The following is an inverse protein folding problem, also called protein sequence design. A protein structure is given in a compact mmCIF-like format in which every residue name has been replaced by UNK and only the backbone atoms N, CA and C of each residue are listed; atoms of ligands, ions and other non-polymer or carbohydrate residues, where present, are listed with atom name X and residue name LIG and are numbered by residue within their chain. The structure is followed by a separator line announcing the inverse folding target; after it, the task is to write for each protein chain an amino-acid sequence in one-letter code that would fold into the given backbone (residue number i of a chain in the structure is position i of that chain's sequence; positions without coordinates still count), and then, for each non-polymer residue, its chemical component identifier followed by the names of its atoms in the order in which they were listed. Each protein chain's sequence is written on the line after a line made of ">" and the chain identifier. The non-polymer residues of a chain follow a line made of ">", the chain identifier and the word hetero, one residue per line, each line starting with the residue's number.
data_IF_633967864305
#
_entry.id   IF_633967864305
#
_cell.length_a   1.000
_cell.length_b   1.000
_cell.length_c   1.000
_cell.angle_alpha   90.00
_cell.angle_beta   90.00
_cell.angle_gamma   90.00
#
_symmetry.space_group_name_H-M   'P 1'
#
loop_
_entity.id
_entity.type
_entity.pdbx_description
1 polymer ?
#
# COMPACT_ATOMS: atom_id res chain seq x y z
N UNK A 1 -20.36 28.14 20.62
CA UNK A 1 -20.51 26.82 20.35
C UNK A 1 -21.35 25.78 21.50
N UNK A 2 -22.40 25.24 20.89
CA UNK A 2 -22.79 24.84 22.33
C UNK A 2 -21.83 23.28 22.77
N UNK A 3 -21.74 22.95 24.10
CA UNK A 3 -21.31 22.12 24.60
C UNK A 3 -22.43 21.20 25.84
N UNK A 4 -21.41 20.55 25.73
CA UNK A 4 -21.93 18.57 26.74
C UNK A 4 -22.66 19.48 27.98
N UNK A 5 -22.35 20.52 28.70
CA UNK A 5 -22.34 21.21 29.55
C UNK A 5 -23.95 22.02 29.34
N UNK A 6 -24.29 22.14 28.39
CA UNK A 6 -25.61 23.35 28.11
C UNK A 6 -26.65 22.32 27.61
N UNK A 7 -26.54 20.80 26.86
CA UNK A 7 -27.57 19.53 27.17
C UNK A 7 -27.89 19.12 28.30
N UNK A 8 -26.55 18.93 29.33
CA UNK A 8 -27.38 18.69 30.24
C UNK A 8 -27.83 19.68 31.43
N UNK A 9 -27.63 21.26 31.29
CA UNK A 9 -28.46 21.99 31.59
C UNK A 9 -29.59 21.89 31.09
N UNK A 10 -30.15 21.63 29.76
CA UNK A 10 -31.33 21.80 29.31
C UNK A 10 -31.61 20.69 29.83
N UNK A 11 -31.33 19.10 29.58
CA UNK A 11 -32.16 18.19 29.89
C UNK A 11 -32.30 18.06 31.18
N UNK A 12 -31.52 18.72 32.02
CA UNK A 12 -31.82 18.82 33.81
C UNK A 12 -31.33 17.19 34.66
N UNK A 13 -29.94 17.05 33.79
CA UNK A 13 -29.06 16.15 34.21
C UNK A 13 -27.63 16.35 34.13
N UNK A 14 -26.70 15.27 35.37
CA UNK A 14 -25.68 15.45 35.04
C UNK A 14 -24.70 15.36 33.85
N UNK A 15 -23.81 16.09 33.34
CA UNK A 15 -22.96 15.94 32.09
C UNK A 15 -22.49 14.77 32.14
N UNK A 16 -21.97 13.72 33.31
CA UNK A 16 -22.05 12.12 33.04
C UNK A 16 -23.19 11.70 32.68
N UNK A 17 -24.49 11.78 32.59
CA UNK A 17 -25.46 11.15 32.36
C UNK A 17 -26.01 11.34 30.72
N UNK A 18 -25.54 12.90 30.38
CA UNK A 18 -25.64 13.03 28.89
C UNK A 18 -24.72 12.30 28.00
N UNK A 19 -22.95 12.18 28.82
CA UNK A 19 -22.29 11.24 28.32
C UNK A 19 -22.38 9.84 28.44
N UNK A 20 -23.19 9.11 29.07
CA UNK A 20 -23.85 7.90 29.09
C UNK A 20 -25.01 7.60 27.49
N UNK A 21 -25.70 8.81 27.88
CA UNK A 21 -26.85 8.79 26.60
C UNK A 21 -26.18 8.32 24.92
N UNK A 22 -25.05 9.77 24.90
CA UNK A 22 -24.45 9.55 24.03
C UNK A 22 -23.69 7.98 23.80
N UNK A 23 -23.37 7.66 24.43
CA UNK A 23 -22.50 6.17 24.49
C UNK A 23 -23.02 5.44 24.15
N UNK A 24 -24.81 5.25 24.17
CA UNK A 24 -25.47 4.11 24.72
C UNK A 24 -25.47 3.48 25.95
N UNK A 25 -24.77 4.13 26.83
CA UNK A 25 -24.69 3.11 27.92
C UNK A 25 -25.93 3.09 28.79
N UNK A 26 -26.57 2.23 29.71
CA UNK A 26 -27.69 1.82 29.92
C UNK A 26 -27.95 3.05 30.66
N UNK A 27 -29.03 3.74 30.38
CA UNK A 27 -29.98 4.91 31.20
C UNK A 27 -31.13 4.50 31.11
N UNK A 28 -31.80 4.89 32.63
CA UNK A 28 -33.38 4.96 32.40
C UNK A 28 -33.98 5.49 31.28
N UNK A 29 -35.06 4.99 30.46
CA UNK A 29 -35.71 5.64 28.88
C UNK A 29 -36.17 7.02 29.32
N UNK A 30 -36.64 7.82 30.41
CA UNK A 30 -37.08 8.57 30.81
C UNK A 30 -36.57 9.85 30.81
N UNK A 31 -35.00 9.07 31.66
CA UNK A 31 -33.89 9.93 30.91
C UNK A 31 -32.90 10.19 29.97
N UNK A 32 -33.17 8.78 28.88
CA UNK A 32 -32.90 9.21 27.50
C UNK A 32 -33.12 10.01 26.68
N UNK A 33 -34.55 10.16 26.76
CA UNK A 33 -35.73 10.90 25.89
C UNK A 33 -35.50 12.19 26.62
N UNK A 34 -35.29 12.46 27.31
CA UNK A 34 -34.77 14.27 27.73
C UNK A 34 -33.26 14.65 27.50
N UNK A 35 -32.71 13.84 27.26
CA UNK A 35 -30.90 14.27 26.70
C UNK A 35 -31.46 14.26 25.07
N UNK A 36 -32.02 13.55 24.65
CA UNK A 36 -32.12 13.11 23.24
C UNK A 36 -32.73 14.17 22.19
N UNK A 37 -33.98 14.25 23.61
CA UNK A 37 -34.62 15.82 22.50
C UNK A 37 -33.76 17.24 23.15
N UNK A 38 -32.86 17.44 24.24
CA UNK A 38 -31.71 18.26 24.25
C UNK A 38 -30.42 18.68 23.61
N UNK A 39 -30.57 17.78 23.03
CA UNK A 39 -28.83 17.21 22.35
C UNK A 39 -30.09 17.76 20.82
N UNK A 40 -31.22 17.54 20.35
CA UNK A 40 -31.59 17.81 18.98
C UNK A 40 -32.45 19.31 19.03
N UNK A 41 -32.57 20.12 20.28
CA UNK A 41 -33.21 21.10 20.07
C UNK A 41 -31.84 22.42 20.39
N UNK A 42 -30.73 22.46 20.33
CA UNK A 42 -30.08 22.79 20.52
C UNK A 42 -28.91 22.42 19.52
N UNK A 43 -28.87 21.62 18.52
CA UNK A 43 -28.37 21.17 17.75
C UNK A 43 -26.84 20.77 18.19
N UNK A 44 -26.73 19.95 19.02
CA UNK A 44 -25.02 19.76 19.81
C UNK A 44 -24.62 18.39 18.98
N UNK A 45 -23.75 18.34 18.76
CA UNK A 45 -22.38 17.44 17.97
C UNK A 45 -21.83 16.98 18.92
N UNK A 46 -21.89 15.61 19.41
CA UNK A 46 -20.34 15.48 20.09
C UNK A 46 -19.32 15.36 19.74
N UNK A 47 -18.37 16.13 20.23
CA UNK A 47 -17.16 16.25 20.05
C UNK A 47 -16.32 15.16 20.15
N UNK A 48 -15.74 14.23 18.73
CA UNK A 48 -15.32 12.81 18.91
C UNK A 48 -13.94 12.82 19.69
N UNK A 49 -13.36 14.25 18.92
CA UNK A 49 -11.97 13.90 19.65
C UNK A 49 -11.85 14.32 21.36
N UNK A 50 -12.76 15.04 22.03
CA UNK A 50 -12.96 15.04 23.26
C UNK A 50 -13.66 13.71 23.76
N UNK A 51 -14.12 13.10 23.45
CA UNK A 51 -14.71 11.86 23.73
C UNK A 51 -13.13 10.61 23.27
N UNK A 52 -12.42 10.98 22.02
CA UNK A 52 -11.04 10.33 22.07
C UNK A 52 -10.80 10.34 23.17
N UNK A 53 -10.30 11.34 23.54
CA UNK A 53 -9.34 11.64 24.91
C UNK A 53 -9.76 11.14 26.30
N UNK A 54 -10.99 10.79 26.67
CA UNK A 54 -11.23 10.42 27.73
C UNK A 54 -11.42 8.85 27.91
N UNK A 55 -11.59 8.10 26.46
CA UNK A 55 -11.57 6.77 26.35
C UNK A 55 -10.36 6.21 25.68
N UNK A 56 -9.35 7.32 25.91
CA UNK A 56 -7.97 6.58 24.93
C UNK A 56 -8.33 5.80 23.51
N UNK A 57 -9.02 6.33 22.58
CA UNK A 57 -9.71 5.82 21.48
C UNK A 57 -10.40 6.78 20.90
N UNK A 58 -9.83 7.01 19.49
CA UNK A 58 -10.79 7.96 18.01
C UNK A 58 -10.95 7.08 17.24
N UNK A 59 -10.85 6.12 16.96
CA UNK A 59 -11.42 4.60 16.27
C UNK A 59 -11.08 5.30 14.66
N UNK A 60 -10.03 6.01 14.97
CA UNK A 60 -9.16 6.68 13.25
C UNK A 60 -7.98 5.85 13.26
N UNK A 61 -7.47 5.22 11.58
CA UNK A 61 -5.87 5.17 11.31
C UNK A 61 -5.75 5.52 10.33
N UNK A 62 -4.18 6.04 10.13
CA UNK A 62 -4.01 6.60 9.48
C UNK A 62 -3.03 5.67 8.32
N UNK A 63 -3.45 5.81 7.26
CA UNK A 63 -3.24 5.11 6.03
C UNK A 63 -1.85 6.59 5.15
N UNK A 64 -0.40 5.79 5.55
CA UNK A 64 0.86 6.82 4.94
C UNK A 64 0.74 5.83 3.90
N UNK A 65 0.49 6.23 2.15
CA UNK A 65 1.13 6.05 1.02
C UNK A 65 2.24 7.21 0.53
N UNK A 66 3.30 6.53 -0.44
CA UNK A 66 3.89 7.15 -1.12
C UNK A 66 3.48 8.17 -2.26
N UNK A 67 2.59 7.35 -2.55
CA UNK A 67 1.64 8.39 -4.16
C UNK A 67 0.35 7.74 -4.02
N UNK A 68 -0.93 8.95 -4.26
CA UNK A 68 -2.25 8.25 -4.76
C UNK A 68 -2.29 8.56 -6.35
N UNK A 69 -1.48 8.94 -6.78
CA UNK A 69 -1.18 9.13 -8.12
C UNK A 69 -1.32 7.60 -8.97
N UNK A 70 -0.12 6.51 -8.05
CA UNK A 70 -0.10 5.36 -9.42
C UNK A 70 -1.39 4.43 -8.90
N UNK A 71 -2.03 4.10 -9.71
CA UNK A 71 -3.36 2.89 -9.34
C UNK A 71 -3.02 1.38 -8.38
N UNK A 72 -2.08 1.31 -8.27
CA UNK A 72 -1.54 0.44 -7.13
C UNK A 72 -1.83 0.86 -5.53
N UNK A 73 -1.26 2.20 -6.00
CA UNK A 73 -1.87 2.56 -4.18
C UNK A 73 -3.40 3.00 -3.84
N UNK A 74 -3.52 3.76 -5.26
CA UNK A 74 -5.22 3.94 -5.00
C UNK A 74 -6.27 2.37 -5.02
N UNK A 75 -6.31 1.58 -5.51
CA UNK A 75 -6.94 0.36 -5.07
C UNK A 75 -6.48 -0.34 -3.54
N UNK A 76 -5.34 -0.38 -3.62
CA UNK A 76 -4.64 -0.52 -2.16
C UNK A 76 -5.71 0.22 -0.70
N UNK A 77 -5.64 1.58 -0.92
CA UNK A 77 -6.26 2.85 0.10
C UNK A 77 -8.01 2.22 -0.14
N UNK A 78 -8.47 2.05 -1.41
CA UNK A 78 -9.82 2.01 -1.35
C UNK A 78 -10.01 0.32 -0.28
N UNK A 79 -9.30 -0.38 -0.89
CA UNK A 79 -9.65 -1.68 0.18
C UNK A 79 -8.78 -1.70 1.71
N UNK A 80 -7.96 -1.07 1.58
CA UNK A 80 -7.87 -0.74 3.14
C UNK A 80 -9.13 -0.04 3.88
N UNK A 81 -9.68 0.98 3.42
CA UNK A 81 -10.89 1.48 3.87
C UNK A 81 -12.03 0.96 4.17
N UNK A 82 -12.32 -0.47 2.67
CA UNK A 82 -13.48 -1.05 2.79
C UNK A 82 -13.13 -2.31 4.35
N UNK A 83 -12.62 -2.29 4.40
CA UNK A 83 -11.83 -3.17 5.35
C UNK A 83 -11.72 -2.48 6.72
N UNK A 84 -11.51 -1.18 7.27
CA UNK A 84 -11.37 -0.45 8.30
C UNK A 84 -12.95 -0.32 8.82
N UNK A 85 -13.66 0.07 7.42
CA UNK A 85 -14.85 -0.03 8.05
C UNK A 85 -15.61 -1.21 8.58
N UNK A 86 -14.96 -2.40 8.35
CA UNK A 86 -16.05 -3.78 9.06
C UNK A 86 -15.37 -3.77 10.45
N UNK A 87 -14.72 -2.52 11.33
CA UNK A 87 -14.39 -2.42 12.68
C UNK A 87 -15.06 -1.42 13.36
N UNK A 88 -15.82 -0.62 12.40
CA UNK A 88 -16.06 0.89 12.71
C UNK A 88 -14.71 1.97 12.98
N UNK A 89 -13.34 1.57 12.33
CA UNK A 89 -12.82 2.37 11.99
C UNK A 89 -12.53 3.31 10.47
N UNK A 90 -12.19 4.78 11.44
CA UNK A 90 -12.36 5.48 9.99
C UNK A 90 -10.89 5.41 9.41
N UNK A 91 -10.67 5.91 7.84
CA UNK A 91 -9.27 6.65 7.91
C UNK A 91 -8.66 7.59 7.39
N UNK A 92 -7.66 8.24 7.70
CA UNK A 92 -6.78 9.87 7.39
C UNK A 92 -5.60 8.99 6.83
N UNK A 93 -5.87 9.58 5.00
CA UNK A 93 -4.69 9.00 3.90
C UNK A 93 -3.63 10.55 4.02
N UNK A 94 -2.55 9.73 4.24
CA UNK A 94 -1.69 10.50 3.94
C UNK A 94 -0.52 10.62 3.11
N UNK A 95 -0.55 11.23 2.22
CA UNK A 95 0.66 11.22 0.86
C UNK A 95 1.72 11.80 1.30
N UNK A 96 3.26 11.00 1.12
CA UNK A 96 3.83 11.37 1.41
C UNK A 96 4.92 11.94 0.47
N UNK A 97 4.78 11.28 -0.86
CA UNK A 97 5.34 11.89 -1.74
C UNK A 97 6.98 11.67 -1.92
N UNK A 98 7.29 10.67 -1.32
CA UNK A 98 8.16 9.98 -1.35
C UNK A 98 9.23 10.65 -0.57
N UNK A 99 9.00 11.51 0.32
CA UNK A 99 9.33 12.15 1.04
C UNK A 99 9.43 12.59 2.35
N UNK A 100 10.39 11.83 3.14
CA UNK A 100 10.88 11.06 4.75
C UNK A 100 10.57 12.48 5.53
N UNK A 101 10.60 13.89 5.31
CA UNK A 101 10.00 14.86 6.63
C UNK A 101 8.88 14.63 6.55
N UNK A 102 7.94 14.98 5.21
CA UNK A 102 6.43 14.47 5.45
C UNK A 102 5.46 13.71 5.80
N UNK A 103 6.65 11.89 5.64
CA UNK A 103 6.55 10.99 7.05
C UNK A 103 6.90 11.45 8.01
N UNK A 104 7.77 11.86 8.33
CA UNK A 104 8.20 12.33 10.25
C UNK A 104 7.09 13.08 10.34
N UNK A 105 6.70 14.24 9.60
CA UNK A 105 5.35 14.94 10.03
C UNK A 105 3.74 14.35 10.20
N UNK A 106 3.97 13.21 9.29
CA UNK A 106 2.84 12.49 9.42
C UNK A 106 2.61 11.81 10.77
N UNK A 107 3.93 10.88 11.24
CA UNK A 107 4.25 10.15 12.04
C UNK A 107 3.97 11.02 13.32
N UNK A 108 3.88 12.53 13.35
CA UNK A 108 3.86 13.44 14.55
C UNK A 108 2.80 13.87 15.08
N UNK A 109 1.99 14.11 13.54
CA UNK A 109 0.76 14.64 13.68
C UNK A 109 -0.01 13.12 14.24
N UNK A 110 0.19 11.77 13.84
CA UNK A 110 -0.75 10.74 14.52
C UNK A 110 -0.73 10.77 15.99
N UNK A 111 0.73 10.82 16.11
CA UNK A 111 1.67 10.72 17.42
C UNK A 111 0.32 11.94 18.78
N UNK A 112 0.20 13.20 17.67
CA UNK A 112 -0.44 14.10 18.72
C UNK A 112 -1.74 14.45 18.63
N UNK A 113 -2.69 13.28 17.24
CA UNK A 113 -3.82 13.20 17.43
C UNK A 113 -4.70 12.28 18.04
N UNK A 114 -3.38 11.10 18.59
CA UNK A 114 -4.03 10.07 19.03
C UNK A 114 -4.72 8.99 18.20
N UNK A 115 -4.43 8.81 17.09
CA UNK A 115 -4.48 8.01 16.17
C UNK A 115 -4.66 6.28 16.81
N UNK A 116 -5.51 5.49 16.68
CA UNK A 116 -5.37 4.17 17.14
C UNK A 116 -4.23 3.51 16.52
N UNK A 117 -3.46 3.64 15.50
CA UNK A 117 -2.79 2.79 14.74
C UNK A 117 -2.53 3.45 13.60
N UNK A 118 -1.50 2.58 12.74
CA UNK A 118 -0.77 2.87 11.58
C UNK A 118 -0.54 1.92 10.70
N UNK A 119 -1.34 2.10 9.16
CA UNK A 119 -0.56 1.30 8.36
C UNK A 119 0.08 1.69 7.31
N UNK A 120 1.60 1.65 7.06
CA UNK A 120 2.25 2.20 6.01
C UNK A 120 2.86 1.46 5.03
N UNK A 121 3.10 2.35 3.70
CA UNK A 121 4.31 1.69 2.55
C UNK A 121 5.12 3.28 3.20
N UNK A 122 6.62 2.26 3.07
CA UNK A 122 7.06 3.83 2.92
C UNK A 122 8.50 3.28 2.47
N UNK A 123 9.35 4.17 1.07
CA UNK A 123 10.69 3.63 0.84
C UNK A 123 11.54 4.94 1.51
N UNK A 124 11.21 5.55 2.22
CA UNK A 124 12.27 6.13 3.24
C UNK A 124 12.86 5.99 4.09
N UNK A 125 14.39 6.46 4.87
CA UNK A 125 15.09 6.03 5.75
C UNK A 125 14.02 6.66 6.99
N UNK A 126 13.22 5.90 7.77
CA UNK A 126 12.64 6.37 8.54
C UNK A 126 12.76 5.25 10.20
N UNK A 127 13.62 4.30 10.31
CA UNK A 127 13.28 3.26 11.08
C UNK A 127 13.70 3.90 12.35
N UNK A 128 14.47 5.24 12.78
CA UNK A 128 14.75 5.46 13.90
C UNK A 128 13.67 6.49 14.43
N UNK A 129 13.03 6.82 13.92
CA UNK A 129 11.56 7.80 14.17
C UNK A 129 10.77 7.35 14.48
N UNK A 130 9.94 5.59 13.32
CA UNK A 130 9.27 5.00 13.97
C UNK A 130 9.09 4.22 15.45
N UNK A 131 8.25 4.87 16.67
CA UNK A 131 8.08 4.02 17.76
C UNK A 131 6.84 2.72 17.64
N UNK A 132 7.57 1.86 18.29
CA UNK A 132 6.44 1.04 18.84
C UNK A 132 5.29 0.86 19.57
N UNK A 133 5.33 2.68 20.39
CA UNK A 133 4.10 2.67 21.03
C UNK A 133 2.69 2.99 20.54
N UNK A 134 2.68 3.11 18.85
CA UNK A 134 1.62 3.03 18.48
C UNK A 134 1.47 1.91 17.13
N UNK A 135 0.52 1.06 17.46
CA UNK A 135 0.22 -0.08 16.69
C UNK A 135 0.72 0.11 15.21
N UNK A 136 1.41 -0.32 14.52
CA UNK A 136 1.96 -0.09 13.02
C UNK A 136 1.82 -1.34 12.34
N UNK A 137 1.46 -1.99 11.50
CA UNK A 137 1.35 -2.98 10.37
C UNK A 137 2.41 -1.66 8.86
N UNK A 138 3.08 -2.73 8.93
CA UNK A 138 3.64 -2.33 7.59
C UNK A 138 3.52 -2.68 6.04
N UNK A 139 3.38 -2.52 4.57
CA UNK A 139 3.47 -3.21 3.88
C UNK A 139 4.69 -3.30 2.85
N UNK A 140 4.60 -4.15 2.56
CA UNK A 140 6.23 -4.38 1.49
C UNK A 140 7.73 -3.77 2.26
N UNK A 141 7.44 -3.30 3.44
CA UNK A 141 8.80 -2.79 3.92
C UNK A 141 8.98 -3.47 5.24
N UNK A 142 9.99 -3.87 5.59
CA UNK A 142 10.99 -4.45 6.47
C UNK A 142 11.88 -3.31 7.85
N UNK A 143 10.94 -3.25 8.77
CA UNK A 143 11.70 -2.42 9.44
C UNK A 143 13.04 -2.83 10.44
N UNK A 144 14.12 -2.20 10.86
CA UNK A 144 15.01 -2.98 12.13
C UNK A 144 14.23 -2.84 12.99
N UNK A 145 13.68 -2.16 13.43
CA UNK A 145 12.38 -2.98 15.01
C UNK A 145 11.31 -4.02 14.30
N UNK A 146 10.95 -4.29 15.22
CA UNK A 146 9.67 -5.48 15.38
C UNK A 146 8.42 -5.04 15.33
N UNK A 147 8.26 -4.52 14.09
CA UNK A 147 6.94 -3.77 13.25
C UNK A 147 6.85 -5.06 12.42
N UNK A 148 5.45 -5.30 12.08
CA UNK A 148 5.07 -6.78 11.12
C UNK A 148 4.31 -5.74 10.44
N UNK A 149 5.06 -6.68 8.97
CA UNK A 149 4.09 -6.11 8.33
C UNK A 149 3.52 -7.27 7.27
N UNK A 150 2.60 -7.30 6.23
CA UNK A 150 2.59 -7.31 4.95
C UNK A 150 2.99 -7.64 3.96
N UNK A 151 3.29 -8.77 2.68
CA UNK A 151 3.75 -8.21 1.43
C UNK A 151 3.33 -9.23 0.40
N UNK A 152 3.24 -9.51 -0.36
CA UNK A 152 3.51 -10.24 -1.60
C UNK A 152 4.90 -11.02 -1.84
N UNK A 153 4.40 -12.19 -1.86
CA UNK A 153 5.53 -13.31 -2.56
C UNK A 153 5.96 -12.52 -3.48
N UNK A 154 7.38 -11.54 -3.38
CA UNK A 154 7.65 -11.10 -4.09
C UNK A 154 8.80 -11.87 -4.84
N UNK A 155 9.07 -12.81 -4.42
CA UNK A 155 10.55 -13.66 -4.55
C UNK A 155 10.03 -14.57 -5.35
N UNK A 156 8.72 -15.06 -4.97
CA UNK A 156 7.88 -16.10 -6.04
C UNK A 156 7.44 -15.68 -7.53
N UNK A 157 7.21 -14.51 -7.19
CA UNK A 157 6.42 -13.23 -8.44
C UNK A 157 7.77 -12.76 -9.05
N UNK A 158 8.97 -12.89 -8.65
CA UNK A 158 9.77 -12.92 -9.63
C UNK A 158 10.63 -14.32 -10.28
N UNK A 159 10.53 -15.29 -9.96
CA UNK A 159 10.46 -16.89 -10.35
C UNK A 159 9.01 -17.07 -11.51
N UNK A 160 8.18 -16.40 -10.87
CA UNK A 160 6.91 -16.64 -11.53
C UNK A 160 7.02 -15.91 -13.12
N UNK A 161 7.53 -14.68 -13.00
CA UNK A 161 7.92 -13.87 -14.22
C UNK A 161 8.78 -14.29 -15.46
N UNK A 162 9.81 -14.78 -14.48
CA UNK A 162 10.68 -15.62 -15.67
C UNK A 162 10.12 -16.71 -16.18
N UNK A 163 9.80 -17.57 -15.52
CA UNK A 163 9.03 -18.86 -16.01
C UNK A 163 8.10 -18.48 -16.99
N UNK A 164 7.53 -17.74 -16.77
CA UNK A 164 6.07 -17.45 -17.95
C UNK A 164 6.92 -16.63 -19.09
N UNK A 165 7.99 -16.23 -19.12
CA UNK A 165 8.59 -15.45 -20.77
C UNK A 165 9.13 -16.79 -21.13
N UNK A 166 9.95 -17.79 -20.53
CA UNK A 166 10.38 -18.81 -21.41
C UNK A 166 9.20 -19.27 -21.76
N UNK A 167 8.30 -19.85 -20.77
CA UNK A 167 7.45 -20.92 -21.55
C UNK A 167 6.21 -20.17 -22.59
N UNK A 168 6.44 -18.49 -22.59
CA UNK A 168 6.10 -18.15 -23.73
C UNK A 168 7.23 -17.49 -24.68
N UNK A 169 8.19 -18.33 -24.59
CA UNK A 169 9.15 -19.11 -25.61
C UNK A 169 9.77 -17.94 -26.14
N UNK A 170 10.69 -17.19 -24.98
CA UNK A 170 11.36 -16.31 -24.81
C UNK A 170 13.31 -17.18 -24.13
N UNK A 171 14.11 -16.65 -24.98
CA UNK A 171 15.84 -17.66 -24.86
C UNK A 171 16.23 -16.03 -23.81
N UNK A 172 16.25 -14.54 -24.11
CA UNK A 172 17.02 -13.96 -24.35
C UNK A 172 16.56 -12.99 -22.85
N UNK A 173 16.66 -12.98 -21.61
CA UNK A 173 16.02 -12.12 -20.82
C UNK A 173 16.54 -10.87 -20.49
N UNK A 174 15.92 -10.02 -19.80
CA UNK A 174 16.57 -8.95 -18.89
C UNK A 174 15.50 -8.48 -18.13
N UNK A 175 15.31 -8.28 -16.69
CA UNK A 175 14.86 -7.22 -15.91
C UNK A 175 15.36 -6.25 -15.64
N UNK A 176 14.35 -5.13 -15.70
CA UNK A 176 14.15 -3.61 -15.38
C UNK A 176 13.63 -3.32 -14.21
N UNK A 177 14.47 -2.75 -13.46
CA UNK A 177 13.68 -1.88 -12.47
C UNK A 177 14.15 -0.98 -11.82
N UNK A 178 14.30 -0.10 -10.61
CA UNK A 178 14.51 0.92 -9.87
C UNK A 178 14.32 0.48 -8.43
N UNK A 179 15.66 0.50 -7.68
CA UNK A 179 15.41 -0.36 -6.23
C UNK A 179 15.32 1.36 -5.61
N UNK A 180 15.42 0.87 -3.81
CA UNK A 180 15.34 1.58 -3.11
C UNK A 180 16.54 1.08 -2.51
N UNK A 181 18.02 2.04 -1.59
CA UNK A 181 18.73 1.65 -0.68
C UNK A 181 18.06 1.30 0.90
N UNK A 182 17.00 1.39 1.40
CA UNK A 182 16.40 1.04 2.43
C UNK A 182 15.43 -0.36 1.70
N UNK A 183 15.23 -1.79 2.56
CA UNK A 183 15.48 -2.63 2.55
C UNK A 183 13.22 -2.43 2.52
N UNK A 184 13.61 -3.33 1.29
CA UNK A 184 11.90 -3.73 1.06
C UNK A 184 11.48 -4.48 0.00
N UNK A 185 10.39 -5.52 0.13
CA UNK A 185 10.00 -6.67 -0.53
C UNK A 185 10.39 -6.28 -1.93
N UNK A 186 10.00 -5.40 -2.66
CA UNK A 186 10.01 -5.11 -4.24
C UNK A 186 11.39 -5.38 -4.86
N UNK A 187 12.70 -5.17 -4.12
CA UNK A 187 14.05 -6.08 -4.59
C UNK A 187 13.55 -7.30 -4.75
N UNK A 188 13.04 -8.24 -3.74
CA UNK A 188 12.77 -9.66 -4.13
C UNK A 188 12.43 -10.10 -5.51
N UNK A 189 11.57 -9.28 -6.31
CA UNK A 189 10.85 -9.37 -7.81
C UNK A 189 12.31 -10.05 -8.50
N UNK A 190 13.01 -8.63 -8.96
CA UNK A 190 14.45 -9.09 -9.35
C UNK A 190 15.64 -9.97 -8.92
N UNK A 191 15.66 -10.43 -7.25
CA UNK A 191 16.21 -11.58 -6.95
C UNK A 191 15.67 -12.89 -7.74
N UNK A 192 14.35 -13.27 -7.19
CA UNK A 192 13.76 -14.33 -8.00
C UNK A 192 13.61 -14.20 -9.35
N UNK A 193 13.85 -13.24 -10.07
CA UNK A 193 13.81 -13.31 -11.69
C UNK A 193 15.43 -14.18 -12.15
N UNK A 194 16.47 -13.24 -11.68
CA UNK A 194 17.50 -13.74 -11.70
C UNK A 194 18.08 -15.09 -10.98
N UNK A 195 17.64 -15.19 -9.53
CA UNK A 195 17.51 -16.43 -9.65
C UNK A 195 17.31 -18.33 -10.30
N UNK A 196 16.18 -17.99 -10.82
CA UNK A 196 15.17 -18.92 -11.51
C UNK A 196 15.93 -18.88 -12.75
N UNK A 197 16.58 -17.53 -13.42
CA UNK A 197 17.31 -18.03 -14.76
C UNK A 197 18.99 -18.45 -14.57
N UNK A 198 19.58 -18.05 -13.48
CA UNK A 198 20.92 -18.68 -13.35
C UNK A 198 20.73 -20.49 -13.06
N UNK A 199 19.25 -20.77 -11.89
CA UNK A 199 19.09 -22.20 -11.99
C UNK A 199 18.85 -22.87 -13.34
N UNK A 200 18.10 -22.58 -13.96
CA UNK A 200 17.64 -22.78 -15.68
C UNK A 200 18.69 -22.63 -16.75
N UNK A 201 20.19 -22.04 -16.31
CA UNK A 201 20.81 -21.25 -17.31
C UNK A 201 20.40 -20.64 -18.54
N UNK A 202 18.90 -19.53 -18.71
CA UNK A 202 18.55 -19.07 -19.14
C UNK A 202 19.63 -17.88 -19.34
N UNK A 203 19.96 -17.34 -20.18
CA UNK A 203 20.59 -15.95 -20.53
C UNK A 203 19.59 -15.02 -19.84
N UNK A 204 20.32 -13.70 -19.63
CA UNK A 204 19.73 -12.92 -18.74
C UNK A 204 20.76 -11.77 -18.61
N UNK A 205 20.12 -10.91 -18.37
CA UNK A 205 20.66 -8.92 -18.11
C UNK A 205 19.97 -8.51 -16.88
N UNK A 206 20.56 -7.99 -15.49
CA UNK A 206 20.05 -7.42 -14.97
C UNK A 206 20.37 -6.02 -14.65
N UNK A 207 19.22 -4.95 -15.33
CA UNK A 207 19.26 -3.63 -15.31
C UNK A 207 18.27 -2.93 -13.89
N UNK A 208 18.80 -3.63 -12.82
CA UNK A 208 18.06 -3.47 -11.65
C UNK A 208 19.25 -2.08 -10.89
N UNK A 209 18.48 -0.57 -11.14
CA UNK A 209 18.95 0.33 -10.63
C UNK A 209 19.03 0.78 -9.18
N UNK A 210 19.51 1.24 -8.48
CA UNK A 210 19.71 2.02 -6.99
C UNK A 210 19.78 3.35 -7.07
N UNK A 211 19.09 4.14 -7.19
CA UNK A 211 19.51 6.07 -7.08
C UNK A 211 17.71 6.39 -7.18
N UNK A 212 18.35 7.51 -7.56
CA UNK A 212 16.87 8.52 -8.12
C UNK A 212 16.28 8.35 -9.13
N UNK A 213 15.12 8.87 -9.44
CA UNK A 213 14.00 8.48 -10.78
C UNK A 213 14.74 9.09 -11.79
N UNK A 214 15.09 10.52 -12.00
CA UNK A 214 15.39 11.03 -12.81
C UNK A 214 16.83 10.20 -13.46
N UNK A 215 17.45 10.00 -12.82
CA UNK A 215 19.12 9.36 -13.06
C UNK A 215 18.64 7.53 -13.71
N UNK A 216 17.54 6.92 -13.09
CA UNK A 216 17.37 5.92 -13.79
C UNK A 216 16.66 5.99 -15.07
N UNK A 217 15.45 7.20 -15.46
CA UNK A 217 15.12 7.35 -16.97
C UNK A 217 16.50 7.44 -18.06
N UNK A 218 17.40 7.87 -17.32
CA UNK A 218 18.89 8.47 -18.45
C UNK A 218 19.27 6.60 -18.68
N UNK A 219 19.51 5.96 -17.33
CA UNK A 219 19.84 4.35 -17.91
C UNK A 219 19.12 3.91 -18.33
N UNK A 220 17.81 3.69 -18.22
CA UNK A 220 16.58 3.42 -19.11
C UNK A 220 17.23 3.70 -20.89
N UNK A 221 16.98 4.93 -20.90
CA UNK A 221 17.35 4.83 -22.10
C UNK A 221 18.39 4.55 -22.77
N UNK A 222 19.33 4.55 -21.94
CA UNK A 222 21.04 3.93 -22.44
C UNK A 222 20.53 2.66 -22.53
N UNK A 223 19.68 1.97 -21.71
CA UNK A 223 19.71 0.38 -21.97
C UNK A 223 19.22 0.05 -23.07
N UNK A 224 18.22 0.59 -23.94
CA UNK A 224 17.07 0.50 -24.10
C UNK A 224 17.59 0.82 -26.21
N UNK A 225 18.40 1.92 -25.68
CA UNK A 225 19.34 2.24 -27.11
C UNK A 225 20.15 1.56 -27.45
N UNK A 226 20.85 0.83 -26.52
CA UNK A 226 22.09 0.18 -26.54
C UNK A 226 22.03 -1.63 -27.23
N UNK A 227 20.79 -1.93 -26.97
CA UNK A 227 19.95 -3.33 -26.81
C UNK A 227 19.10 -3.43 -27.95
N UNK A 228 18.19 -2.63 -28.20
CA UNK A 228 17.45 -2.59 -29.17
C UNK A 228 16.97 -1.49 -30.62
N UNK A 229 18.23 -0.79 -30.48
CA UNK A 229 18.14 0.24 -31.97
C UNK A 229 18.60 -0.29 -32.88
N UNK A 230 20.09 -1.14 -33.02
CA UNK A 230 20.13 -1.78 -33.95
C UNK A 230 20.21 -3.64 -34.20
N UNK A 231 20.18 -4.31 -33.05
CA UNK A 231 19.58 -5.50 -33.11
C UNK A 231 19.08 -5.39 -32.02
N UNK A 232 17.83 -6.72 -31.41
CA UNK A 232 17.20 -6.88 -31.11
C UNK A 232 18.15 -8.26 -30.05
N UNK A 233 18.56 -7.51 -28.42
CA UNK A 233 19.50 -8.38 -27.87
C UNK A 233 18.60 -9.71 -27.08
N UNK A 234 17.77 -8.85 -26.68
CA UNK A 234 16.46 -9.38 -25.62
C UNK A 234 15.08 -9.92 -26.03
N UNK A 235 14.58 -11.13 -25.81
CA UNK A 235 13.59 -11.35 -26.58
C UNK A 235 12.29 -11.46 -25.46
N UNK A 236 12.96 -11.11 -24.23
CA UNK A 236 11.68 -11.33 -23.14
C UNK A 236 12.04 -10.31 -21.85
N UNK A 237 11.42 -9.12 -21.60
CA UNK A 237 11.82 -8.62 -20.57
C UNK A 237 10.72 -8.35 -19.45
N UNK A 238 11.45 -8.79 -18.10
CA UNK A 238 10.54 -8.26 -16.91
C UNK A 238 10.78 -7.19 -16.09
N UNK A 239 9.86 -6.02 -16.25
CA UNK A 239 9.68 -4.70 -15.21
C UNK A 239 8.82 -5.06 -14.09
N UNK A 240 10.00 -4.70 -13.33
CA UNK A 240 9.66 -4.86 -11.76
C UNK A 240 8.26 -4.45 -11.15
N UNK A 241 7.60 -3.38 -11.63
CA UNK A 241 6.28 -3.10 -12.00
C UNK A 241 5.29 -2.59 -13.38
N UNK A 242 4.22 -2.50 -12.99
CA UNK A 242 3.52 -2.19 -14.14
C UNK A 242 3.76 -1.22 -14.88
N UNK A 243 4.33 0.06 -13.77
CA UNK A 243 4.54 1.28 -14.98
C UNK A 243 5.93 1.24 -15.18
N UNK A 244 6.72 0.82 -14.62
CA UNK A 244 8.35 0.53 -15.61
C UNK A 244 7.83 -0.20 -17.36
N UNK A 245 7.20 -1.01 -17.00
CA UNK A 245 6.31 -2.11 -18.30
C UNK A 245 5.93 -1.35 -19.15
N UNK A 246 5.08 -0.39 -19.06
CA UNK A 246 4.55 0.25 -19.94
C UNK A 246 5.56 1.76 -20.31
N UNK A 247 6.32 2.06 -19.42
CA UNK A 247 7.32 3.52 -20.15
C UNK A 247 8.21 2.56 -20.79
N UNK A 248 8.90 1.20 -20.65
CA UNK A 248 9.51 0.19 -21.16
C UNK A 248 8.78 -0.16 -22.54
N UNK A 249 7.55 -0.93 -23.04
CA UNK A 249 6.52 -0.71 -23.91
C UNK A 249 6.36 0.57 -25.23
N UNK A 250 6.48 2.02 -24.02
CA UNK A 250 6.40 3.35 -24.57
C UNK A 250 7.58 3.46 -25.65
N UNK A 251 8.92 3.10 -24.88
CA UNK A 251 9.91 3.53 -25.20
C UNK A 251 10.56 2.99 -26.62
N UNK A 252 10.33 1.45 -26.45
CA UNK A 252 10.37 0.50 -27.72
C UNK A 252 9.99 0.61 -28.79
N UNK A 253 8.27 1.27 -28.06
CA UNK A 253 7.51 1.66 -29.79
C UNK A 253 8.20 2.98 -30.64
N UNK A 254 8.39 3.70 -29.70
CA UNK A 254 9.76 4.58 -30.74
C UNK A 254 10.23 3.99 -31.03
N UNK A 255 10.88 3.19 -30.66
CA UNK A 255 12.27 2.45 -31.49
C UNK A 255 11.47 1.16 -32.78
N UNK A 256 10.42 1.52 -33.34
CA UNK A 256 9.76 0.88 -33.90
C UNK A 256 9.57 -0.67 -33.31
N UNK A 257 10.11 -1.57 -32.51
CA UNK A 257 10.02 -2.28 -31.63
C UNK A 257 8.59 -2.78 -31.43
N UNK A 258 7.93 -3.66 -31.84
CA UNK A 258 6.53 -4.58 -31.96
C UNK A 258 6.57 -5.05 -30.20
N UNK A 259 6.00 -5.03 -29.35
CA UNK A 259 5.24 -5.85 -28.55
C UNK A 259 3.71 -6.10 -28.54
N UNK A 260 3.65 -7.66 -28.36
CA UNK A 260 4.35 -8.83 -28.08
C UNK A 260 5.86 -9.55 -29.26
N UNK A 261 5.42 -8.59 -30.49
CA UNK A 261 5.85 -9.63 -31.52
C UNK A 261 7.31 -9.97 -31.48
N UNK A 262 8.43 -8.67 -31.24
CA UNK A 262 9.94 -8.47 -31.69
C UNK A 262 10.31 -8.98 -29.75
N UNK A 263 9.69 -8.55 -28.83
CA UNK A 263 9.70 -8.49 -27.45
C UNK A 263 9.03 -8.66 -26.73
N UNK A 264 8.67 -9.68 -25.84
CA UNK A 264 7.72 -9.85 -25.29
C UNK A 264 7.90 -8.86 -22.94
N UNK A 265 6.70 -8.96 -22.70
CA UNK A 265 7.14 -8.09 -21.81
C UNK A 265 6.17 -8.36 -20.28
N UNK A 266 6.76 -9.11 -19.39
CA UNK A 266 5.93 -9.15 -18.02
C UNK A 266 6.20 -7.89 -17.13
N UNK A 267 4.98 -7.09 -16.67
CA UNK A 267 5.12 -6.13 -15.43
C UNK A 267 5.09 -6.78 -13.77
N UNK A 268 4.66 -6.04 -13.22
CA UNK A 268 4.47 -6.45 -11.66
C UNK A 268 3.06 -5.62 -11.22
N UNK A 269 2.06 -5.54 -10.10
CA UNK A 269 1.38 -5.23 -9.67
C UNK A 269 -0.07 -5.59 -10.38
N UNK A 270 -0.36 -5.44 -11.44
CA UNK A 270 -1.78 -5.73 -11.89
C UNK A 270 -2.50 -4.65 -11.91
N UNK A 271 -1.81 -3.85 -12.23
CA UNK A 271 -2.69 -2.58 -11.98
C UNK A 271 -3.69 -2.36 -13.10
N UNK A 272 -5.19 -2.03 -12.80
CA UNK A 272 -5.85 -1.36 -13.49
C UNK A 272 -6.20 0.35 -13.75
N UNK A 273 -6.45 0.75 -14.43
CA UNK A 273 -6.99 2.54 -14.99
C UNK A 273 -8.30 2.46 -14.54
N UNK A 274 -8.89 1.46 -13.98
CA UNK A 274 -10.25 1.61 -13.61
C UNK A 274 -10.72 0.47 -13.46
N UNK A 275 -12.10 -0.16 -11.72
CA UNK A 275 -12.44 -1.09 -11.13
C UNK A 275 -12.87 -1.81 -12.47
N UNK A 276 -13.36 -1.63 -13.47
CA UNK A 276 -14.03 -2.65 -14.60
C UNK A 276 -13.46 -2.64 -15.19
N UNK A 277 -11.48 -2.56 -15.74
CA UNK A 277 -11.16 -2.27 -16.81
C UNK A 277 -10.66 -3.86 -16.59
N UNK A 278 -10.10 -4.28 -17.74
CA UNK A 278 -9.33 -5.72 -17.96
C UNK A 278 -7.93 -4.88 -17.80
N UNK A 279 -6.74 -6.32 -17.36
CA UNK A 279 -5.66 -6.30 -17.10
C UNK A 279 -4.99 -6.23 -18.39
N UNK A 280 -4.17 -4.52 -18.98
CA UNK A 280 -3.68 -4.97 -20.27
C UNK A 280 -2.53 -5.42 -20.56
N UNK A 281 -1.61 -5.08 -19.42
CA UNK A 281 0.12 -5.80 -19.74
C UNK A 281 0.10 -6.80 -18.84
N UNK A 282 0.43 -8.22 -19.48
CA UNK A 282 0.79 -9.77 -18.72
C UNK A 282 1.99 -9.36 -17.62
N UNK A 283 1.48 -9.53 -16.50
CA UNK A 283 1.72 -9.11 -14.83
C UNK A 283 1.83 -10.11 -13.97
N UNK A 284 2.58 -10.35 -13.08
CA UNK A 284 2.35 -10.78 -11.68
C UNK A 284 1.35 -10.21 -11.03
N UNK A 285 -0.11 -10.25 -10.95
CA UNK A 285 -1.09 -9.66 -10.02
C UNK A 285 -0.57 -9.95 -8.22
N UNK A 286 -0.86 -8.28 -7.88
CA UNK A 286 -0.65 -8.54 -6.38
C UNK A 286 -2.17 -8.56 -5.59
N UNK A 287 -2.74 -9.71 -5.07
CA UNK A 287 -4.05 -9.29 -4.87
C UNK A 287 -4.25 -8.54 -3.35
N UNK A 288 -4.02 -7.27 -4.06
CA UNK A 288 -4.55 -5.75 -3.01
C UNK A 288 -5.87 -6.24 -1.78
N UNK A 289 -6.69 -6.87 -2.64
CA UNK A 289 -7.76 -6.94 -1.54
C UNK A 289 -7.24 -7.65 -0.31
N UNK A 290 -6.66 -9.07 -0.31
CA UNK A 290 -6.17 -9.97 0.37
C UNK A 290 -5.26 -9.25 1.35
N UNK A 291 -4.04 -8.72 0.72
CA UNK A 291 -3.05 -7.54 1.29
C UNK A 291 -3.50 -6.35 2.87
N UNK A 292 -4.53 -5.89 1.81
CA UNK A 292 -5.83 -5.02 2.86
C UNK A 292 -6.39 -5.55 4.18
N UNK A 293 -6.67 -6.80 3.69
CA UNK A 293 -7.68 -7.15 4.93
C UNK A 293 -6.75 -7.69 5.93
N UNK A 294 -5.43 -8.54 5.50
CA UNK A 294 -4.43 -8.83 6.25
C UNK A 294 -3.64 -7.96 7.39
N UNK A 295 -3.40 -6.77 6.31
CA UNK A 295 -2.80 -5.54 7.24
C UNK A 295 -3.77 -4.44 8.64
N UNK A 296 -5.24 -5.00 7.38
CA UNK A 296 -6.21 -4.06 8.77
C UNK A 296 -6.43 -5.31 9.73
N UNK A 297 -6.60 -6.34 9.68
CA UNK A 297 -6.63 -7.81 10.31
C UNK A 297 -5.48 -7.69 11.37
N UNK A 298 -4.31 -7.15 11.47
CA UNK A 298 -3.27 -7.00 11.59
C UNK A 298 -3.59 -6.86 12.79
N UNK A 299 -3.53 -5.27 12.20
CA UNK A 299 -3.54 -3.91 12.99
C UNK A 299 -4.82 -3.66 13.73
N UNK A 300 -5.87 -4.31 13.50
CA UNK A 300 -6.77 -4.40 15.02
C UNK A 300 -6.13 -5.38 15.51
N UNK A 301 -5.44 -6.15 15.45
CA UNK A 301 -5.14 -7.30 16.55
C UNK A 301 -3.93 -6.41 17.31
N UNK A 302 -3.59 -5.81 17.22
CA UNK A 302 -2.34 -4.89 17.87
C UNK A 302 -2.66 -3.73 18.33
N UNK A 303 -3.81 -3.17 17.55
CA UNK A 303 -5.17 -2.39 18.66
C UNK A 303 -5.82 -3.01 20.11
N UNK A 304 -5.87 -4.53 19.84
CA UNK A 304 -6.47 -4.71 21.54
C UNK A 304 -5.26 -5.71 21.82
N UNK A 305 -4.21 -5.55 21.63
CA UNK A 305 -2.91 -6.13 22.60
C UNK A 305 -2.85 -7.42 22.95
N UNK A 306 -3.24 -7.95 21.25
CA UNK A 306 -2.75 -9.52 20.89
C UNK A 306 -1.58 -9.72 20.00
N UNK A 307 -0.73 -10.78 20.30
CA UNK A 307 0.63 -10.77 19.29
C UNK A 307 -0.41 -11.50 17.83
N UNK A 308 0.48 -11.06 16.84
CA UNK A 308 0.47 -11.47 15.46
C UNK A 308 2.05 -11.81 14.59
N UNK A 309 1.66 -12.60 14.06
CA UNK A 309 3.29 -12.91 13.28
C UNK A 309 3.84 -11.44 12.51
N UNK A 310 5.36 -11.84 12.69
CA UNK A 310 6.05 -10.64 12.26
C UNK A 310 5.97 -10.51 10.40
N UNK A 311 5.86 -11.62 10.01
CA UNK A 311 5.75 -11.22 8.32
C UNK A 311 4.29 -12.34 8.43
N UNK A 312 3.63 -11.40 7.15
CA UNK A 312 2.61 -12.19 6.57
C UNK A 312 2.71 -12.01 4.78
N UNK A 313 2.88 -13.26 3.88
CA UNK A 313 3.55 -13.30 2.67
C UNK A 313 2.08 -13.71 2.14
N UNK A 314 1.91 -12.96 1.39
CA UNK A 314 0.24 -13.30 0.39
C UNK A 314 0.96 -13.92 -0.98
N UNK A 315 0.46 -15.33 -1.13
CA UNK A 315 0.69 -15.64 -2.72
C UNK A 315 0.18 -14.23 -3.97
N UNK A 316 1.37 -14.62 -5.04
CA UNK A 316 0.92 -13.58 -6.33
C UNK A 316 0.21 -14.61 -7.23
N UNK A 317 0.21 -13.94 -8.78
CA UNK A 317 -0.34 -15.10 -9.79
C UNK A 317 -0.16 -14.02 -10.86
N UNK A 318 -0.04 -15.33 -12.03
CA UNK A 318 0.66 -14.39 -13.11
C UNK A 318 -0.89 -14.25 -13.87
N UNK A 319 -1.14 -13.08 -14.93
CA UNK A 319 -2.26 -12.55 -15.64
C UNK A 319 -1.51 -12.14 -17.05
N UNK A 320 -2.38 -12.67 -17.64
CA UNK A 320 -2.03 -12.60 -19.41
C UNK A 320 -2.71 -11.56 -19.44
N UNK A 321 -2.22 -10.86 -20.61
CA UNK A 321 -2.54 -9.49 -20.65
C UNK A 321 -1.81 -9.43 -22.47
N UNK A 322 -2.08 -8.52 -23.20
CA UNK A 322 -1.26 -8.03 -24.59
C UNK A 322 0.24 -7.93 -24.95
N UNK A 323 0.67 -8.13 -24.07
CA UNK A 323 2.33 -7.94 -23.92
C UNK A 323 3.11 -9.74 -23.79
N UNK A 324 2.34 -10.42 -23.50
CA UNK A 324 3.13 -11.68 -23.98
C UNK A 324 2.09 -12.48 -25.37
N UNK A 325 3.19 -13.77 -25.71
CA UNK A 325 2.20 -14.44 -26.85
C UNK A 325 1.42 -15.94 -26.39
#
# INVERSE_FOLDING_TARGET
>A
MVTIKDVAKLAGVSVGTVSKVINNIGVKPRTKELVENAIKELNYEPNIYARGLKINKTNTVALILPTVWNPFFGELAFNIEKNLAKYNLKMILCNSENNYKKELEYITMVKQNKVDGIISISYSDIDSYVSTNIPIVSIDRFFTKAIPYVSSDNLKGGIMAAEELVKAGCKKLAVIGRGSKVNNSTTNRAIGFVNYCKDNKIQYKDYYYVGHTKEFEEFLDDFLIKNFKDKINFDGIFAITDEYAEEVINKLNKLNINVPNDVQIIGYDGVKSHSKDTIKISTIRQPLDLIAEKAVYNLTKLINQKSIPNETLIPVRFIKGYTTK
#
